data_IF_647839666062
#
_entry.id   IF_647839666062
#
_cell.length_a   1.000
_cell.length_b   1.000
_cell.length_c   1.000
_cell.angle_alpha   90.00
_cell.angle_beta   90.00
_cell.angle_gamma   90.00
#
_symmetry.space_group_name_H-M   'P 1'
#
loop_
_entity.id
_entity.type
_entity.pdbx_description
1 polymer ?
#
# COMPACT_ATOMS: atom_id res chain seq x y z
N UNK A 1 -6.23 -8.12 6.04
CA UNK A 1 -6.34 -9.22 6.70
C UNK A 1 -6.37 -11.26 5.91
N UNK A 2 -5.41 -11.63 5.79
CA UNK A 2 -5.88 -13.13 4.84
C UNK A 2 -6.75 -13.71 5.90
N UNK A 3 -7.65 -14.62 4.80
CA UNK A 3 -8.51 -15.79 6.10
C UNK A 3 -7.18 -16.43 6.43
N UNK A 4 -8.41 -17.51 7.46
CA UNK A 4 -7.78 -18.23 8.72
C UNK A 4 -8.15 -19.34 8.28
N UNK A 5 -6.98 -20.42 7.99
CA UNK A 5 -7.30 -22.05 7.98
C UNK A 5 -6.47 -22.91 8.39
N UNK A 6 -7.30 -23.12 9.89
CA UNK A 6 -7.54 -23.86 11.13
C UNK A 6 -6.66 -22.65 11.61
N UNK A 7 -5.38 -23.26 12.60
CA UNK A 7 -5.05 -21.92 13.30
C UNK A 7 -3.78 -21.65 12.78
N UNK A 8 -3.42 -21.38 11.35
CA UNK A 8 -2.45 -20.64 10.05
C UNK A 8 -3.71 -19.94 9.64
N UNK A 9 -2.75 -18.65 8.69
CA UNK A 9 -3.35 -18.04 7.60
C UNK A 9 -3.32 -18.23 6.30
N UNK A 10 -3.76 -18.17 5.61
CA UNK A 10 -3.71 -18.44 4.27
C UNK A 10 -2.37 -18.01 4.09
N UNK A 11 -1.46 -17.00 3.93
CA UNK A 11 -0.45 -16.25 3.53
C UNK A 11 0.76 -17.41 4.11
N UNK A 12 0.53 -18.04 5.39
CA UNK A 12 1.45 -19.08 5.87
C UNK A 12 1.56 -20.33 5.12
N UNK A 13 0.47 -20.31 4.24
CA UNK A 13 0.38 -22.04 3.25
C UNK A 13 1.36 -21.36 2.32
N UNK A 14 1.06 -20.40 2.30
CA UNK A 14 1.72 -19.78 0.45
C UNK A 14 4.00 -20.91 0.26
N UNK A 15 3.87 -20.95 -0.69
CA UNK A 15 5.63 -21.40 -0.92
C UNK A 15 6.55 -20.68 -0.83
N UNK A 16 7.91 -20.78 -0.39
CA UNK A 16 8.54 -18.77 0.16
C UNK A 16 8.31 -18.17 -1.46
N UNK A 17 8.86 -18.84 -2.84
CA UNK A 17 8.44 -18.08 -3.80
C UNK A 17 7.62 -17.46 -3.62
N UNK A 18 5.97 -17.94 -3.61
CA UNK A 18 4.98 -17.43 -3.62
C UNK A 18 4.94 -15.79 -3.03
N UNK A 19 5.48 -16.25 -1.75
CA UNK A 19 6.08 -15.21 -0.75
C UNK A 19 6.58 -13.90 -1.39
N UNK A 20 8.08 -14.25 -1.79
CA UNK A 20 8.96 -13.31 -2.60
C UNK A 20 8.33 -12.61 -3.47
N UNK A 21 7.78 -13.03 -4.43
CA UNK A 21 6.86 -12.62 -5.66
C UNK A 21 5.75 -11.41 -5.05
N UNK A 22 4.95 -12.01 -4.16
CA UNK A 22 3.84 -11.38 -3.64
C UNK A 22 4.75 -9.70 -2.67
N UNK A 23 6.33 -9.87 -1.95
CA UNK A 23 6.61 -8.82 -1.57
C UNK A 23 7.14 -7.90 -2.56
N UNK A 24 7.67 -8.53 -3.95
CA UNK A 24 8.29 -7.75 -4.65
C UNK A 24 7.15 -6.93 -5.26
N UNK A 25 6.05 -7.38 -5.69
CA UNK A 25 5.19 -6.54 -6.62
C UNK A 25 4.46 -5.70 -5.38
N UNK A 26 3.99 -5.82 -3.95
CA UNK A 26 3.67 -5.06 -3.43
C UNK A 26 4.81 -3.90 -3.05
N UNK A 27 5.82 -3.91 -3.03
CA UNK A 27 7.34 -2.92 -2.99
C UNK A 27 7.13 -1.94 -4.07
N UNK A 28 6.82 -2.49 -5.39
CA UNK A 28 6.68 -1.84 -6.31
C UNK A 28 5.24 -0.62 -6.81
N UNK A 29 4.16 -1.67 -6.03
CA UNK A 29 2.48 -0.67 -6.13
C UNK A 29 2.97 0.28 -5.03
N UNK A 30 3.77 0.14 -3.94
CA UNK A 30 3.72 1.24 -2.84
C UNK A 30 4.80 2.14 -3.45
N UNK A 31 5.97 2.09 -4.19
CA UNK A 31 6.90 3.10 -4.86
C UNK A 31 5.80 3.66 -5.64
N UNK A 32 4.83 3.49 -6.83
CA UNK A 32 3.87 3.77 -7.11
C UNK A 32 2.73 5.07 -6.28
N UNK A 33 2.36 4.29 -5.92
CA UNK A 33 1.80 4.84 -4.93
C UNK A 33 2.21 6.22 -3.93
N UNK A 34 3.52 6.08 -3.65
CA UNK A 34 4.09 7.46 -3.20
C UNK A 34 4.71 7.93 -4.21
N UNK A 35 5.17 8.07 -5.03
CA UNK A 35 5.19 8.83 -6.49
C UNK A 35 4.25 9.48 -6.62
N UNK A 36 2.65 9.00 -7.15
CA UNK A 36 1.52 9.81 -7.30
C UNK A 36 1.20 10.85 -5.88
N UNK A 37 1.29 9.74 -4.68
CA UNK A 37 0.58 10.80 -3.37
C UNK A 37 2.16 12.34 -3.48
N UNK A 38 3.16 11.62 -3.51
CA UNK A 38 4.28 12.96 -3.67
C UNK A 38 3.64 14.30 -5.04
N UNK A 39 3.53 13.54 -6.06
CA UNK A 39 3.27 14.03 -7.17
C UNK A 39 1.91 15.47 -6.94
N UNK A 40 0.81 14.80 -6.07
CA UNK A 40 -0.27 15.07 -6.51
C UNK A 40 0.08 15.83 -5.08
N UNK A 41 0.25 15.64 -3.95
CA UNK A 41 0.41 16.53 -2.79
C UNK A 41 1.85 17.52 -2.34
N UNK A 42 2.62 17.43 -3.08
CA UNK A 42 3.97 18.07 -3.74
C UNK A 42 3.81 19.69 -3.32
N UNK A 43 2.43 20.52 -3.63
CA UNK A 43 2.24 21.78 -3.19
C UNK A 43 1.53 22.16 -2.21
N UNK A 44 0.86 20.84 -1.52
CA UNK A 44 -0.33 21.13 -0.80
C UNK A 44 0.41 21.15 0.95
N UNK A 45 0.00 22.72 0.75
CA UNK A 45 0.85 22.96 2.66
C UNK A 45 -0.72 22.24 3.41
N UNK A 46 -0.15 21.20 4.39
CA UNK A 46 -0.30 20.68 5.27
C UNK A 46 -1.08 21.39 6.65
N UNK A 47 -2.51 21.16 6.68
CA UNK A 47 -3.49 21.78 7.34
C UNK A 47 -3.95 23.16 6.86
N UNK A 48 -3.64 23.44 6.00
CA UNK A 48 -4.75 24.15 5.22
C UNK A 48 -5.67 23.60 3.81
N UNK A 49 -6.93 23.10 4.90
CA UNK A 49 -7.93 22.85 3.84
C UNK A 49 -8.50 23.26 3.08
N UNK A 50 -8.99 22.63 1.95
CA UNK A 50 -9.01 23.31 0.62
C UNK A 50 -10.08 24.70 1.11
N UNK A 51 -9.72 25.85 1.48
CA UNK A 51 -10.72 27.15 1.78
C UNK A 51 -11.91 27.37 1.02
N UNK A 52 -12.83 26.06 1.29
CA UNK A 52 -13.92 26.50 0.55
C UNK A 52 -14.55 27.98 0.34
N UNK A 53 -14.49 28.19 -1.39
CA UNK A 53 -14.81 29.89 -1.34
C UNK A 53 -16.07 29.91 -1.37
N UNK A 54 -16.06 30.90 -0.32
CA UNK A 54 -17.72 32.00 0.27
C UNK A 54 -19.18 32.19 -0.59
#
# INVERSE_FOLDING_TARGET
MTKRIGNKDEAQHRSKAEKARTRRFNIAMEAEKRALARAKYRNEVKGRGAIQAA
#
